data_IF_878241196201
#
_entry.id   IF_878241196201
#
_cell.length_a   1.000
_cell.length_b   1.000
_cell.length_c   1.000
_cell.angle_alpha   90.00
_cell.angle_beta   90.00
_cell.angle_gamma   90.00
#
_symmetry.space_group_name_H-M   'P 1'
#
loop_
_entity.id
_entity.type
_entity.pdbx_description
1 polymer ?
#
# COMPACT_ATOMS: atom_id res chain seq x y z
N UNK A 1 -21.93 -35.55 14.78
CA UNK A 1 -20.34 -35.91 15.68
C UNK A 1 -19.80 -35.78 14.09
N UNK A 2 -19.00 -34.60 14.24
CA UNK A 2 -18.14 -34.77 13.29
C UNK A 2 -16.92 -36.00 13.21
N UNK A 3 -16.93 -36.41 12.28
CA UNK A 3 -16.19 -37.14 11.98
C UNK A 3 -14.46 -36.39 12.17
N UNK A 4 -13.87 -36.72 12.99
CA UNK A 4 -12.25 -35.98 12.81
C UNK A 4 -11.69 -37.25 11.68
N UNK A 5 -11.49 -36.59 10.44
CA UNK A 5 -10.57 -37.25 9.28
C UNK A 5 -8.86 -37.59 10.15
N UNK A 6 -9.18 -38.51 9.73
CA UNK A 6 -7.53 -39.19 10.03
C UNK A 6 -6.34 -37.72 9.46
N UNK A 7 -5.65 -37.32 10.17
CA UNK A 7 -4.15 -36.39 9.03
C UNK A 7 -3.53 -37.23 8.13
N UNK A 8 -3.77 -37.58 7.12
CA UNK A 8 -2.95 -38.21 6.13
C UNK A 8 -1.52 -38.15 5.90
N UNK A 9 -0.85 -38.60 5.30
CA UNK A 9 0.63 -38.12 5.21
C UNK A 9 0.91 -36.63 4.61
N UNK A 10 0.13 -36.92 3.76
CA UNK A 10 0.01 -35.27 2.64
C UNK A 10 0.07 -34.59 3.85
N UNK A 11 -1.06 -34.04 4.61
CA UNK A 11 -2.03 -33.80 5.43
C UNK A 11 -0.64 -32.83 6.54
N UNK A 12 0.18 -34.08 6.78
CA UNK A 12 1.31 -33.28 7.79
C UNK A 12 2.29 -32.56 7.06
N UNK A 13 2.93 -33.03 5.66
CA UNK A 13 3.42 -32.77 4.59
C UNK A 13 3.96 -30.86 4.32
N UNK A 14 2.12 -31.39 4.27
CA UNK A 14 1.91 -29.70 3.90
C UNK A 14 1.72 -28.56 4.82
N UNK A 15 1.44 -29.27 5.94
CA UNK A 15 1.66 -28.57 7.56
C UNK A 15 2.53 -28.09 7.84
N UNK A 16 3.65 -28.77 7.54
CA UNK A 16 5.11 -28.77 7.99
C UNK A 16 5.52 -27.53 6.77
N UNK A 17 5.19 -27.91 5.94
CA UNK A 17 5.42 -26.97 4.68
C UNK A 17 5.45 -25.72 4.80
N UNK A 18 3.63 -25.00 4.92
CA UNK A 18 3.24 -23.95 5.20
C UNK A 18 3.88 -23.09 6.74
N UNK A 19 4.29 -23.98 7.54
CA UNK A 19 4.70 -23.36 8.95
C UNK A 19 6.14 -23.21 8.69
N UNK A 20 7.08 -23.80 7.71
CA UNK A 20 7.94 -23.42 7.18
C UNK A 20 8.37 -22.19 6.15
N UNK A 21 7.56 -21.61 5.19
CA UNK A 21 6.41 -20.75 4.47
C UNK A 21 6.43 -19.45 5.36
N UNK A 22 5.03 -19.90 6.61
CA UNK A 22 5.07 -18.90 7.79
C UNK A 22 6.23 -18.01 8.19
N UNK A 23 7.15 -18.84 8.79
CA UNK A 23 8.10 -19.20 9.65
C UNK A 23 9.38 -18.00 8.47
N UNK A 24 9.57 -17.93 7.32
CA UNK A 24 10.15 -17.47 6.40
C UNK A 24 9.67 -16.10 6.09
N UNK A 25 8.18 -15.92 5.77
CA UNK A 25 7.83 -14.88 5.77
C UNK A 25 7.57 -13.92 6.75
N UNK A 26 7.42 -14.68 8.39
CA UNK A 26 7.19 -13.77 9.27
C UNK A 26 8.68 -13.20 10.04
N UNK A 27 9.35 -14.00 10.29
CA UNK A 27 11.03 -13.93 10.89
C UNK A 27 11.50 -12.48 10.54
N UNK A 28 11.31 -11.82 9.21
CA UNK A 28 12.05 -10.67 8.88
C UNK A 28 11.08 -9.51 9.74
N UNK A 29 9.65 -9.48 9.54
CA UNK A 29 9.09 -8.79 10.27
C UNK A 29 9.26 -8.74 11.68
N UNK A 30 9.44 -9.30 12.69
CA UNK A 30 9.35 -10.13 13.78
C UNK A 30 10.66 -9.33 13.96
N UNK A 31 11.82 -9.74 13.48
CA UNK A 31 13.17 -9.11 13.03
C UNK A 31 13.49 -7.49 13.54
N UNK A 32 12.31 -6.86 12.20
CA UNK A 32 12.31 -5.62 12.56
C UNK A 32 11.57 -4.95 13.34
N UNK A 33 11.05 -5.76 14.41
CA UNK A 33 10.43 -5.19 15.69
C UNK A 33 11.20 -5.28 16.43
N UNK A 34 11.84 -5.91 16.72
CA UNK A 34 12.75 -6.51 17.97
C UNK A 34 14.18 -5.59 17.96
N UNK A 35 14.78 -5.45 16.41
CA UNK A 35 16.04 -4.64 16.33
C UNK A 35 15.50 -3.16 16.69
N UNK A 36 14.11 -2.38 16.24
CA UNK A 36 14.08 -1.44 16.52
C UNK A 36 13.72 -1.01 18.31
N UNK A 37 13.23 -1.75 18.83
CA UNK A 37 13.75 -1.56 20.20
C UNK A 37 15.13 -2.11 21.04
N UNK A 38 16.31 -2.64 20.39
CA UNK A 38 17.36 -2.84 20.76
C UNK A 38 18.37 -1.63 20.54
N UNK A 39 19.69 -2.12 21.78
CA UNK A 39 20.09 -1.18 21.30
C UNK A 39 21.26 -1.28 19.76
N UNK A 40 21.63 -0.34 19.67
CA UNK A 40 22.31 -0.08 18.14
C UNK A 40 23.69 -0.89 17.85
N UNK A 41 24.24 -0.83 18.81
CA UNK A 41 25.60 -1.92 18.93
C UNK A 41 25.26 -2.75 18.43
N UNK A 42 24.12 -3.69 19.84
CA UNK A 42 24.18 -5.07 19.24
C UNK A 42 23.47 -5.53 18.07
N UNK A 43 22.66 -4.26 17.86
CA UNK A 43 21.81 -4.73 16.32
C UNK A 43 23.05 -4.80 15.21
N UNK A 44 23.95 -4.44 15.11
CA UNK A 44 24.94 -3.84 14.30
C UNK A 44 26.03 -4.89 14.48
N UNK A 45 26.24 -5.77 15.61
CA UNK A 45 26.98 -7.03 15.49
C UNK A 45 26.16 -8.41 15.69
N UNK A 46 24.59 -8.18 15.08
CA UNK A 46 24.09 -9.26 15.22
C UNK A 46 23.98 -10.19 16.55
N UNK A 47 23.92 -9.37 17.30
CA UNK A 47 23.70 -10.60 19.08
C UNK A 47 21.93 -10.60 19.14
N UNK A 48 21.54 -9.15 18.48
CA UNK A 48 20.08 -9.64 18.36
C UNK A 48 19.07 -10.41 17.27
N UNK A 49 18.94 -11.63 17.64
CA UNK A 49 17.97 -12.70 17.00
C UNK A 49 17.07 -12.64 17.10
N UNK A 50 16.19 -13.59 18.10
CA UNK A 50 15.26 -13.92 18.74
C UNK A 50 14.49 -13.08 19.36
N UNK A 51 15.00 -12.23 20.67
CA UNK A 51 14.63 -11.05 21.39
C UNK A 51 15.52 -9.77 21.51
N UNK A 52 15.09 -8.72 22.23
CA UNK A 52 15.58 -7.09 22.28
C UNK A 52 16.91 -7.37 22.99
N UNK A 53 17.65 -6.96 22.92
CA UNK A 53 19.22 -7.07 23.58
C UNK A 53 19.70 -5.04 23.68
N UNK A 54 19.50 -5.12 24.78
CA UNK A 54 19.64 -3.77 25.75
C UNK A 54 18.60 -2.90 24.93
N UNK A 55 17.63 -3.07 25.50
CA UNK A 55 16.10 -2.44 25.23
C UNK A 55 16.37 -0.65 25.28
N UNK A 56 15.61 -0.50 24.21
CA UNK A 56 16.18 1.09 24.29
C UNK A 56 14.85 1.81 23.09
N UNK A 57 14.89 3.03 23.33
CA UNK A 57 13.98 4.07 22.49
C UNK A 57 14.24 4.91 21.75
N UNK A 58 16.13 4.88 21.87
CA UNK A 58 16.69 5.99 21.63
C UNK A 58 16.30 6.57 19.78
N UNK A 59 15.98 5.24 19.17
CA UNK A 59 15.88 5.33 17.57
C UNK A 59 14.74 6.05 17.59
N UNK A 60 13.51 5.51 18.51
CA UNK A 60 12.56 6.34 18.14
C UNK A 60 12.32 8.03 18.26
N UNK A 61 13.08 7.99 19.50
CA UNK A 61 13.08 9.49 20.04
C UNK A 61 13.88 10.59 18.86
N UNK A 62 15.08 9.78 18.52
CA UNK A 62 15.99 10.46 16.91
C UNK A 62 14.41 10.83 15.90
N UNK A 63 13.83 9.26 15.90
CA UNK A 63 13.29 9.51 14.35
C UNK A 63 12.15 10.76 14.63
N UNK A 64 11.30 10.69 15.61
CA UNK A 64 10.22 11.49 16.16
C UNK A 64 10.69 12.82 16.10
N UNK A 65 12.34 13.35 16.82
CA UNK A 65 12.57 15.04 16.28
C UNK A 65 12.74 15.56 14.88
N UNK A 66 12.58 14.54 13.96
CA UNK A 66 12.39 15.00 12.97
C UNK A 66 11.11 15.79 12.18
N UNK A 67 10.98 17.05 12.29
CA UNK A 67 9.78 17.71 12.48
C UNK A 67 9.26 16.95 10.75
N UNK A 68 9.95 16.98 9.78
CA UNK A 68 9.40 16.18 8.29
C UNK A 68 8.97 14.49 8.38
N UNK A 69 9.03 13.80 9.07
CA UNK A 69 8.41 12.88 9.61
C UNK A 69 7.31 13.18 9.99
N UNK A 70 6.55 13.80 10.66
CA UNK A 70 5.39 14.54 10.76
C UNK A 70 4.64 15.06 10.26
N UNK A 71 5.34 16.09 9.01
CA UNK A 71 4.73 16.49 7.99
C UNK A 71 4.32 15.56 7.04
N UNK A 72 5.16 14.37 6.87
CA UNK A 72 5.40 13.39 5.65
C UNK A 72 4.38 12.66 6.55
N UNK A 73 3.43 12.44 7.28
CA UNK A 73 2.35 11.78 7.69
C UNK A 73 1.02 12.64 7.49
N UNK A 74 0.83 13.56 7.83
CA UNK A 74 0.02 14.24 7.29
C UNK A 74 -0.15 14.33 5.83
N UNK A 75 0.63 14.50 5.14
CA UNK A 75 0.57 14.61 3.82
C UNK A 75 0.31 13.08 2.88
N UNK A 76 0.89 12.18 3.50
CA UNK A 76 0.38 10.74 3.30
C UNK A 76 -1.05 10.52 3.35
N UNK A 77 -1.89 10.64 5.09
CA UNK A 77 -2.80 10.54 5.22
C UNK A 77 -3.71 11.69 4.21
N UNK A 78 -3.14 12.57 3.74
CA UNK A 78 -4.39 13.40 3.00
C UNK A 78 -3.72 13.15 1.63
N UNK A 79 -3.14 12.16 0.82
CA UNK A 79 -3.27 12.03 -0.36
C UNK A 79 -3.73 10.65 -0.09
N UNK A 80 -3.52 9.97 0.61
CA UNK A 80 -4.80 8.61 0.98
C UNK A 80 -6.03 8.33 0.91
N UNK A 81 -6.21 9.49 1.27
CA UNK A 81 -7.79 10.33 1.75
C UNK A 81 -8.40 10.35 0.64
N UNK A 82 -7.83 11.35 0.10
CA UNK A 82 -7.93 12.43 -1.25
C UNK A 82 -8.32 11.27 -2.13
N UNK A 83 -6.75 11.13 -2.22
CA UNK A 83 -6.30 10.15 -3.39
C UNK A 83 -7.57 8.47 -3.89
N UNK A 84 -7.85 8.10 -2.71
CA UNK A 84 -8.31 7.07 -2.76
C UNK A 84 -10.28 7.54 -2.97
N UNK A 85 -10.66 8.42 -2.62
CA UNK A 85 -11.49 9.00 -2.72
C UNK A 85 -11.75 9.53 -4.41
N UNK A 86 -11.03 9.76 -4.77
CA UNK A 86 -10.76 10.64 -6.45
C UNK A 86 -10.90 8.83 -6.98
N UNK A 87 -10.03 8.20 -6.78
CA UNK A 87 -10.00 7.00 -7.29
C UNK A 87 -11.31 5.75 -7.35
N UNK A 88 -12.02 5.80 -6.24
CA UNK A 88 -13.19 4.83 -5.92
C UNK A 88 -14.22 5.83 -6.86
N UNK A 89 -14.41 7.57 -6.84
CA UNK A 89 -15.34 8.52 -8.17
C UNK A 89 -15.46 8.08 -9.17
N UNK A 90 -13.60 7.12 -9.68
CA UNK A 90 -13.32 7.27 -11.17
C UNK A 90 -14.03 6.09 -11.43
N UNK A 91 -13.54 5.05 -10.88
CA UNK A 91 -13.68 3.43 -11.12
C UNK A 91 -14.91 2.77 -10.79
N UNK A 92 -15.63 3.66 -9.69
CA UNK A 92 -17.00 2.78 -9.24
C UNK A 92 -18.21 3.05 -10.61
N UNK A 93 -18.07 4.02 -11.10
CA UNK A 93 -19.14 4.36 -12.17
C UNK A 93 -18.93 4.07 -13.25
N UNK A 94 -17.60 3.98 -13.28
CA UNK A 94 -17.17 3.46 -14.82
C UNK A 94 -17.09 2.07 -15.10
N UNK A 95 -17.35 1.07 -13.88
CA UNK A 95 -17.44 -0.39 -13.76
C UNK A 95 -18.54 -0.48 -13.67
N UNK A 96 -19.65 0.22 -13.11
CA UNK A 96 -20.98 0.11 -13.30
C UNK A 96 -21.07 0.19 -14.49
N UNK A 97 -21.12 1.27 -15.40
CA UNK A 97 -21.34 1.43 -16.98
C UNK A 97 -20.98 0.46 -17.64
N UNK A 98 -19.44 0.25 -17.55
CA UNK A 98 -18.97 -0.92 -18.58
C UNK A 98 -19.35 -2.54 -18.01
N UNK A 99 -20.32 -2.72 -17.06
CA UNK A 99 -20.72 -3.77 -16.52
C UNK A 99 -22.60 -4.27 -17.23
N UNK A 100 -22.87 -3.21 -18.22
CA UNK A 100 -24.45 -2.97 -18.13
C UNK A 100 -23.71 -4.17 -19.91
N UNK A 101 -25.25 -5.06 -20.01
CA UNK A 101 -25.05 -4.82 -21.51
C UNK A 101 -25.70 -4.69 -22.69
N UNK A 102 -26.33 -3.39 -22.17
CA UNK A 102 -26.74 -2.47 -23.03
C UNK A 102 -25.65 -0.97 -23.27
N UNK A 103 -25.18 -0.94 -22.73
CA UNK A 103 -24.29 -0.36 -23.21
C UNK A 103 -23.77 -0.32 -24.28
N UNK A 104 -23.66 0.73 -25.63
CA UNK A 104 -23.16 0.86 -27.14
C UNK A 104 -21.76 0.62 -26.61
N UNK A 105 -21.40 0.12 -27.72
CA UNK A 105 -19.67 -0.41 -27.75
C UNK A 105 -18.80 -0.48 -26.71
N UNK A 106 -19.96 -1.15 -25.69
CA UNK A 106 -19.10 -1.80 -24.48
C UNK A 106 -17.89 -2.59 -24.45
N UNK A 107 -17.99 -3.28 -25.82
CA UNK A 107 -16.44 -4.09 -25.55
C UNK A 107 -15.71 -3.16 -26.38
N UNK A 108 -16.26 -2.29 -26.84
CA UNK A 108 -14.59 -1.18 -27.75
C UNK A 108 -13.92 -0.42 -26.08
N UNK A 109 -15.11 -0.11 -25.53
CA UNK A 109 -14.29 0.93 -24.35
C UNK A 109 -13.49 -0.58 -23.32
N UNK A 110 -13.98 -1.67 -23.22
CA UNK A 110 -13.38 -3.05 -22.60
C UNK A 110 -11.89 -3.26 -23.11
N UNK A 111 -12.27 -3.48 -24.37
CA UNK A 111 -10.65 -3.22 -25.33
C UNK A 111 -9.87 -1.87 -24.92
N UNK A 112 -10.47 -0.72 -25.27
CA UNK A 112 -9.41 0.48 -24.92
C UNK A 112 -8.83 0.53 -23.49
N UNK A 113 -9.62 -0.11 -22.68
CA UNK A 113 -9.08 -0.35 -21.30
C UNK A 113 -8.00 -1.06 -21.31
N UNK A 114 -7.90 -2.35 -21.74
CA UNK A 114 -7.34 -3.42 -21.83
C UNK A 114 -6.08 -3.20 -22.66
N UNK A 115 -5.94 -1.89 -23.71
CA UNK A 115 -4.89 -1.74 -24.23
C UNK A 115 -4.26 -0.98 -23.62
N UNK A 116 -4.91 -0.05 -22.56
CA UNK A 116 -3.90 0.97 -22.06
C UNK A 116 -3.48 0.21 -20.44
N UNK A 117 -3.72 -0.87 -20.16
CA UNK A 117 -3.16 -2.16 -19.04
C UNK A 117 -1.87 -2.47 -19.61
N UNK A 118 -1.49 -2.87 -21.08
CA UNK A 118 -0.62 -3.79 -21.42
C UNK A 118 0.40 -2.45 -21.87
N UNK A 119 0.06 -1.79 -22.40
CA UNK A 119 0.93 -0.40 -22.86
C UNK A 119 1.00 0.54 -22.71
N UNK A 120 1.85 0.72 -22.03
CA UNK A 120 2.50 2.10 -21.46
C UNK A 120 3.14 2.70 -22.27
N UNK A 121 2.88 4.05 -22.38
CA UNK A 121 4.27 5.45 -22.74
C UNK A 121 5.41 5.60 -22.18
N UNK A 122 5.46 4.79 -21.15
CA UNK A 122 7.01 5.11 -20.41
C UNK A 122 6.67 5.99 -19.72
N UNK A 123 7.80 6.33 -18.67
CA UNK A 123 7.89 7.33 -17.36
C UNK A 123 8.23 8.66 -18.02
N UNK A 124 9.15 8.63 -19.09
CA UNK A 124 9.11 9.83 -20.05
C UNK A 124 8.22 10.69 -20.22
N UNK A 125 7.44 10.03 -21.38
CA UNK A 125 6.40 10.46 -21.77
C UNK A 125 4.68 11.06 -20.56
N UNK A 126 5.02 10.31 -19.50
CA UNK A 126 4.14 10.50 -18.65
C UNK A 126 4.79 11.44 -18.20
N UNK A 127 6.20 11.72 -17.49
CA UNK A 127 6.34 13.11 -17.10
C UNK A 127 6.06 14.55 -17.46
N UNK A 128 6.61 14.57 -19.10
CA UNK A 128 6.65 15.09 -19.77
C UNK A 128 4.76 16.16 -19.56
N UNK A 129 4.01 14.54 -19.90
CA UNK A 129 2.54 15.18 -19.61
C UNK A 129 1.82 16.38 -18.48
N UNK A 130 2.54 15.29 -17.43
CA UNK A 130 1.86 15.51 -16.10
C UNK A 130 2.83 17.43 -15.42
N UNK A 131 4.24 17.78 -16.65
CA UNK A 131 4.39 18.71 -16.82
C UNK A 131 4.01 19.64 -17.38
N UNK A 132 3.60 19.39 -18.92
CA UNK A 132 2.30 19.81 -19.59
C UNK A 132 0.99 20.10 -18.70
N UNK A 133 0.69 19.61 -18.18
CA UNK A 133 -0.90 20.12 -17.20
C UNK A 133 -0.33 21.14 -16.24
N UNK A 134 0.93 21.18 -16.38
CA UNK A 134 1.30 22.18 -14.87
C UNK A 134 1.36 21.45 -13.35
N UNK A 135 1.00 20.17 -12.79
CA UNK A 135 0.76 19.18 -12.38
C UNK A 135 1.98 19.29 -11.72
N UNK A 136 3.14 19.66 -12.08
CA UNK A 136 4.73 19.39 -11.01
C UNK A 136 5.05 20.68 -10.11
N UNK A 137 5.63 19.65 -9.02
CA UNK A 137 5.31 20.12 -7.64
C UNK A 137 4.29 20.68 -6.78
N UNK A 138 2.59 19.67 -7.02
CA UNK A 138 1.76 20.12 -6.59
C UNK A 138 0.95 18.87 -6.08
N UNK A 139 0.49 19.18 -5.49
CA UNK A 139 -0.49 17.96 -4.29
C UNK A 139 -1.08 17.26 -4.94
N UNK A 140 -1.74 17.96 -6.01
CA UNK A 140 -2.85 17.13 -7.41
C UNK A 140 -1.99 16.06 -8.19
N UNK A 141 -0.46 16.48 -8.52
CA UNK A 141 -0.02 15.86 -9.21
C UNK A 141 -0.10 14.05 -8.60
N UNK A 142 -0.04 14.28 -7.09
CA UNK A 142 0.28 12.50 -5.95
C UNK A 142 -1.64 12.42 -6.01
N UNK A 143 -2.44 12.58 -6.31
CA UNK A 143 -3.76 12.40 -5.94
C UNK A 143 -4.45 12.21 -7.58
N UNK A 144 -4.00 12.97 -9.08
CA UNK A 144 -4.97 12.69 -9.96
C UNK A 144 -3.72 11.55 -10.93
N UNK A 145 -2.90 11.70 -11.39
CA UNK A 145 -2.08 10.71 -11.82
C UNK A 145 -2.02 8.76 -11.27
N UNK A 146 -2.56 8.42 -12.15
CA UNK A 146 -3.16 7.32 -11.97
C UNK A 146 -4.59 6.70 -11.59
N UNK A 147 -5.47 7.97 -11.56
CA UNK A 147 -7.00 8.08 -11.09
C UNK A 147 -7.43 7.02 -11.57
N UNK A 148 -7.29 5.96 -12.28
CA UNK A 148 -8.40 4.81 -12.37
C UNK A 148 -6.95 3.33 -12.95
N UNK A 149 -6.85 2.77 -12.24
CA UNK A 149 -6.30 1.23 -12.23
C UNK A 149 -7.46 0.38 -12.98
N UNK A 150 -6.80 0.09 -14.30
CA UNK A 150 -7.53 -0.77 -14.81
C UNK A 150 -7.84 -2.36 -14.43
N UNK A 151 -6.79 -2.74 -14.12
CA UNK A 151 -7.57 -4.26 -13.04
C UNK A 151 -7.79 -3.66 -12.06
N UNK A 152 -8.10 -2.62 -11.17
CA UNK A 152 -9.32 -2.61 -10.40
C UNK A 152 -10.51 -1.91 -10.85
N UNK A 153 -10.86 -1.73 -12.02
CA UNK A 153 -12.16 -1.41 -12.66
C UNK A 153 -12.43 -2.76 -13.39
N UNK A 154 -11.69 -3.80 -13.77
CA UNK A 154 -12.22 -5.13 -14.40
C UNK A 154 -12.84 -5.71 -13.49
N UNK A 155 -12.05 -5.95 -11.92
CA UNK A 155 -12.39 -6.65 -10.93
C UNK A 155 -13.95 -6.19 -10.36
N UNK A 156 -14.43 -4.87 -10.55
CA UNK A 156 -15.09 -4.27 -9.65
C UNK A 156 -16.36 -4.39 -10.53
N UNK A 157 -16.26 -4.29 -12.21
CA UNK A 157 -16.91 -4.61 -13.50
C UNK A 157 -17.58 -5.89 -12.75
N UNK A 158 -16.88 -6.93 -13.23
CA UNK A 158 -16.74 -8.28 -12.57
C UNK A 158 -17.86 -8.33 -11.39
N UNK A 159 -17.73 -7.88 -10.10
CA UNK A 159 -18.71 -7.69 -9.47
C UNK A 159 -19.80 -7.64 -9.89
N UNK A 160 -20.23 -6.20 -10.33
CA UNK A 160 -21.48 -5.83 -10.86
C UNK A 160 -21.90 -6.84 -12.18
N UNK A 161 -20.86 -7.80 -12.81
CA UNK A 161 -22.19 -8.93 -13.48
C UNK A 161 -22.21 -9.82 -13.02
N UNK A 162 -21.49 -10.59 -11.81
CA UNK A 162 -21.23 -11.71 -11.58
C UNK A 162 -22.41 -12.14 -9.74
N UNK A 163 -22.36 -10.56 -9.22
CA UNK A 163 -22.85 -10.59 -7.80
C UNK A 163 -24.44 -10.01 -7.86
N UNK A 164 -24.74 -9.10 -8.39
CA UNK A 164 -25.56 -8.63 -8.90
C UNK A 164 -26.53 -9.33 -9.85
N UNK A 165 -27.63 -9.67 -9.68
CA UNK A 165 -28.95 -10.39 -10.62
C UNK A 165 -29.37 -9.22 -11.35
N UNK A 166 -29.09 -9.86 -12.72
CA UNK A 166 -30.02 -8.50 -13.95
C UNK A 166 -31.36 -8.72 -13.16
N UNK A 167 -32.59 -9.58 -12.35
CA UNK A 167 -33.79 -9.84 -12.36
C UNK A 167 -33.77 -8.16 -11.64
N UNK A 168 -32.65 -7.97 -10.59
CA UNK A 168 -32.88 -6.78 -10.05
C UNK A 168 -32.77 -5.47 -10.40
N UNK A 169 -32.27 -5.37 -11.65
CA UNK A 169 -32.08 -4.12 -12.48
C UNK A 169 -33.34 -4.06 -13.43
N UNK A 170 -34.00 -5.13 -13.22
CA UNK A 170 -35.09 -5.12 -14.75
C UNK A 170 -36.58 -4.35 -13.57
N UNK A 171 -36.82 -4.79 -12.55
CA UNK A 171 -37.53 -4.77 -11.40
C UNK A 171 -37.00 -3.23 -11.59
N UNK A 172 -36.11 -2.61 -11.23
CA UNK A 172 -35.76 -0.97 -11.02
C UNK A 172 -36.43 -0.32 -12.41
N UNK A 173 -36.79 -1.11 -13.40
CA UNK A 173 -36.67 -0.23 -14.20
C UNK A 173 -38.65 -0.64 -14.75
N UNK A 174 -38.97 -1.67 -14.33
CA UNK A 174 -40.13 -1.33 -14.64
C UNK A 174 -40.80 -0.64 -13.15
N UNK A 175 -40.15 -0.24 -12.14
CA UNK A 175 -40.79 0.86 -11.16
C UNK A 175 -40.35 1.98 -11.63
N UNK A 176 -40.16 2.44 -13.19
CA UNK A 176 -39.42 3.86 -13.43
C UNK A 176 -38.58 4.26 -12.78
N UNK A 177 -37.34 3.74 -12.30
CA UNK A 177 -36.29 3.97 -11.73
C UNK A 177 -35.53 4.27 -13.42
N UNK A 178 -34.69 5.69 -13.18
CA UNK A 178 -33.94 6.22 -14.17
C UNK A 178 -32.16 5.49 -14.06
N UNK A 179 -31.39 5.53 -15.10
CA UNK A 179 -29.81 5.10 -14.19
C UNK A 179 -29.39 5.44 -13.15
N UNK A 180 -29.17 6.95 -13.30
CA UNK A 180 -28.37 7.44 -11.83
C UNK A 180 -29.32 6.47 -11.02
N UNK A 181 -30.49 6.99 -10.52
CA UNK A 181 -31.37 6.41 -9.12
C UNK A 181 -30.93 4.88 -9.17
N UNK A 182 -30.65 3.77 -10.32
CA UNK A 182 -30.56 2.57 -9.64
C UNK A 182 -29.33 2.70 -9.72
N UNK A 183 -28.02 3.49 -9.73
CA UNK A 183 -26.61 3.48 -9.58
C UNK A 183 -26.68 3.94 -8.16
N UNK A 184 -26.95 5.04 -7.84
CA UNK A 184 -27.21 5.47 -6.57
C UNK A 184 -27.74 4.94 -5.07
N UNK A 185 -29.28 4.17 -5.64
CA UNK A 185 -29.87 3.61 -4.76
C UNK A 185 -29.81 1.95 -4.53
N UNK A 186 -29.68 1.30 -5.94
CA UNK A 186 -29.82 -0.28 -6.05
C UNK A 186 -27.97 -0.71 -5.73
N UNK A 187 -27.51 -0.86 -7.23
CA UNK A 187 -26.36 -1.03 -7.33
C UNK A 187 -25.14 -0.66 -6.16
N UNK A 188 -24.78 0.67 -6.37
CA UNK A 188 -23.93 1.14 -4.86
C UNK A 188 -24.28 0.26 -3.63
N UNK A 189 -25.38 0.16 -2.90
CA UNK A 189 -25.50 0.02 -1.52
C UNK A 189 -25.29 -1.88 -1.78
N UNK A 190 -25.64 -2.57 -2.87
CA UNK A 190 -24.94 -3.74 -2.97
C UNK A 190 -23.55 -3.97 -3.09
N UNK A 191 -23.32 -3.21 -3.73
CA UNK A 191 -22.17 -2.97 -4.12
C UNK A 191 -20.64 -2.84 -3.12
N UNK A 192 -21.35 -2.20 -1.75
CA UNK A 192 -20.05 -2.25 -0.35
C UNK A 192 -19.28 -3.01 -0.34
N UNK A 193 -19.54 -4.84 -0.31
CA UNK A 193 -18.18 -5.46 -0.04
C UNK A 193 -16.95 -5.07 -1.07
N UNK A 194 -17.61 -5.09 -2.52
CA UNK A 194 -16.10 -4.34 -3.47
C UNK A 194 -15.73 -2.88 -3.23
N UNK A 195 -16.27 -2.16 -3.25
CA UNK A 195 -16.11 -1.48 -2.60
C UNK A 195 -15.30 -1.03 -1.60
N UNK A 196 -15.18 -1.62 -0.58
CA UNK A 196 -14.17 -1.85 0.47
C UNK A 196 -13.06 -2.63 0.41
N UNK A 197 -12.67 -3.76 -1.08
CA UNK A 197 -11.85 -4.12 -1.53
C UNK A 197 -10.86 -3.26 -2.26
N UNK A 198 -11.87 -2.36 -2.70
CA UNK A 198 -11.14 -1.32 -3.55
C UNK A 198 -10.56 0.19 -2.90
N UNK A 199 -11.48 0.48 -1.50
CA UNK A 199 -10.89 1.49 -1.03
C UNK A 199 -9.54 0.85 -0.16
N UNK A 200 -9.52 -0.25 -0.14
CA UNK A 200 -8.32 -0.82 0.96
C UNK A 200 -6.89 -0.81 -0.31
N UNK A 201 -7.34 -1.79 -1.66
CA UNK A 201 -6.32 -1.89 -2.73
C UNK A 201 -5.67 -0.14 -3.02
N UNK A 202 -6.65 0.72 -3.08
CA UNK A 202 -6.32 2.38 -3.67
C UNK A 202 -5.58 3.42 -2.74
N UNK A 203 -6.22 2.73 -1.34
CA UNK A 203 -5.64 3.17 0.18
C UNK A 203 -4.12 2.57 0.18
N UNK A 204 -3.64 1.56 0.09
CA UNK A 204 -2.71 1.03 0.14
C UNK A 204 -1.84 1.29 -0.73
N UNK A 205 -2.05 1.65 -2.16
CA UNK A 205 -1.35 2.28 -3.10
C UNK A 205 -0.48 3.24 -2.89
N UNK A 206 -1.81 4.47 -2.50
CA UNK A 206 -1.42 5.46 -1.84
C UNK A 206 -0.41 5.57 -0.91
N UNK A 207 -0.86 4.94 0.34
CA UNK A 207 0.15 4.99 1.50
C UNK A 207 1.84 4.42 0.69
N UNK A 208 1.60 3.73 0.19
CA UNK A 208 3.31 3.22 -0.12
C UNK A 208 4.16 3.87 -1.33
N UNK A 209 2.90 5.32 -2.06
CA UNK A 209 3.70 5.52 -3.20
C UNK A 209 4.73 6.72 -2.91
N UNK A 210 5.75 6.17 -2.95
CA UNK A 210 7.03 7.20 -3.06
C UNK A 210 7.98 7.66 -4.45
N UNK A 211 7.43 6.71 -5.61
CA UNK A 211 7.94 6.74 -7.05
C UNK A 211 7.02 7.96 -7.10
N UNK A 212 5.73 7.89 -7.53
CA UNK A 212 5.19 9.55 -7.95
C UNK A 212 5.81 10.41 -7.61
N UNK A 213 6.07 10.62 -6.12
CA UNK A 213 6.59 12.05 -4.81
C UNK A 213 7.78 12.25 -5.91
N UNK A 214 8.76 11.01 -5.95
CA UNK A 214 9.95 11.34 -6.35
C UNK A 214 10.40 11.87 -7.57
N UNK A 215 8.98 11.58 -8.31
CA UNK A 215 9.35 11.87 -9.97
C UNK A 215 8.80 13.21 -9.92
N UNK A 216 7.47 13.90 -9.68
CA UNK A 216 6.52 14.77 -9.52
C UNK A 216 7.09 15.78 -8.53
N UNK A 217 7.31 15.69 -7.40
CA UNK A 217 7.46 16.36 -6.17
C UNK A 217 9.20 16.64 -6.00
N UNK A 218 9.10 18.06 -5.89
CA UNK A 218 10.45 18.82 -5.42
C UNK A 218 10.62 19.26 -4.24
N UNK A 219 9.18 20.34 -3.73
CA UNK A 219 8.99 20.94 -2.34
C UNK A 219 9.11 19.25 -1.45
N UNK A 220 10.10 19.55 -0.46
CA UNK A 220 9.81 18.80 0.74
C UNK A 220 8.77 19.46 1.79
N UNK A 221 8.40 20.20 1.46
CA UNK A 221 7.08 20.48 2.06
C UNK A 221 5.80 19.38 1.35
N UNK A 222 5.69 19.33 0.69
CA UNK A 222 4.48 17.99 -0.09
C UNK A 222 4.84 16.86 0.14
N UNK A 223 6.12 16.38 0.20
CA UNK A 223 6.52 15.48 0.57
C UNK A 223 5.85 14.11 1.30
N UNK A 224 5.22 12.59 0.83
CA UNK A 224 4.35 11.97 1.87
C UNK A 224 6.06 11.05 2.60
N UNK A 225 5.36 10.39 3.77
CA UNK A 225 6.29 10.02 4.73
C UNK A 225 7.26 8.82 4.19
N UNK A 226 6.80 7.94 3.01
CA UNK A 226 7.81 7.32 2.57
C UNK A 226 8.99 7.89 1.67
N UNK A 227 8.69 8.75 1.07
CA UNK A 227 9.86 9.73 0.58
C UNK A 227 10.56 10.61 1.27
N UNK A 228 10.00 11.03 2.86
CA UNK A 228 10.90 11.76 3.40
C UNK A 228 11.80 10.31 4.48
N UNK A 229 11.20 8.89 4.67
CA UNK A 229 11.80 8.07 5.18
C UNK A 229 13.25 7.40 4.29
N UNK A 230 12.53 7.57 2.86
CA UNK A 230 13.64 7.04 2.06
C UNK A 230 14.86 8.08 2.22
N UNK A 231 14.45 9.25 1.83
CA UNK A 231 16.01 10.30 2.00
C UNK A 231 16.14 10.06 3.12
N UNK A 232 15.96 9.81 4.39
CA UNK A 232 16.47 9.98 5.46
C UNK A 232 17.67 8.77 5.82
N UNK A 233 16.80 7.98 4.92
CA UNK A 233 18.23 6.65 5.22
C UNK A 233 18.93 6.83 4.32
N UNK A 234 19.10 7.01 3.12
CA UNK A 234 19.83 7.71 2.11
C UNK A 234 21.24 8.61 3.11
N UNK A 235 20.44 9.78 3.30
CA UNK A 235 21.45 10.75 4.24
C UNK A 235 22.54 9.70 5.12
N UNK A 236 21.80 9.38 6.21
CA UNK A 236 22.36 8.53 7.14
C UNK A 236 23.40 7.77 6.61
N UNK A 237 23.16 6.60 5.41
CA UNK A 237 23.97 6.01 4.51
C UNK A 237 25.08 6.48 4.27
N UNK A 238 24.77 7.75 3.77
CA UNK A 238 26.48 8.59 2.93
C UNK A 238 27.29 9.33 4.23
N UNK A 239 25.93 9.62 5.09
CA UNK A 239 26.77 10.23 6.38
C UNK A 239 28.08 8.88 7.05
N UNK A 240 27.70 7.71 6.59
CA UNK A 240 28.67 6.68 7.34
C UNK A 240 29.57 6.43 6.64
N UNK A 241 29.15 6.45 5.23
CA UNK A 241 30.33 6.15 4.17
C UNK A 241 31.01 7.18 4.46
N UNK A 242 31.17 7.97 4.57
CA UNK A 242 31.49 9.81 4.48
C UNK A 242 33.40 9.56 5.70
N UNK A 243 32.37 8.94 6.90
CA UNK A 243 32.97 8.56 8.30
C UNK A 243 33.94 7.65 8.50
N UNK A 244 33.71 6.80 7.42
CA UNK A 244 34.44 5.28 7.50
C UNK A 244 35.64 5.94 6.86
N UNK A 245 35.70 6.64 5.32
CA UNK A 245 36.63 6.68 4.66
C UNK A 245 37.43 8.22 5.31
N UNK A 246 37.15 8.97 6.46
CA UNK A 246 37.99 9.44 7.18
C UNK A 246 38.97 9.20 7.85
N UNK A 247 40.03 8.05 7.83
CA UNK A 247 41.40 7.54 8.20
C UNK A 247 42.18 8.18 8.93
N UNK A 248 41.59 9.69 9.65
CA UNK A 248 42.54 10.34 10.25
C UNK A 248 42.24 11.12 11.73
N UNK A 249 40.93 10.32 12.42
CA UNK A 249 40.27 10.35 13.09
C UNK A 249 41.36 9.72 14.65
N UNK A 250 40.96 10.50 15.72
CA UNK A 250 41.19 10.78 16.88
C UNK A 250 40.67 9.74 17.83
N UNK A 251 41.11 8.70 18.55
CA UNK A 251 40.78 6.86 19.65
C UNK A 251 39.19 7.79 19.94
N UNK A 252 38.95 8.89 20.43
CA UNK A 252 37.80 9.26 21.19
C UNK A 252 36.74 9.74 19.85
N UNK A 253 36.85 10.47 18.69
CA UNK A 253 36.44 10.92 17.64
C UNK A 253 36.12 9.54 16.72
N UNK A 254 36.63 8.28 16.79
CA UNK A 254 36.53 7.08 16.51
C UNK A 254 35.26 6.51 17.02
N UNK A 255 35.36 6.36 18.76
CA UNK A 255 34.21 5.75 19.42
C UNK A 255 32.59 6.51 19.03
N UNK A 256 32.35 8.09 19.01
CA UNK A 256 31.55 8.70 18.90
C UNK A 256 31.28 8.63 17.38
N UNK A 257 32.02 8.72 16.23
CA UNK A 257 31.36 8.01 14.73
C UNK A 257 31.19 6.62 14.77
N UNK A 258 31.54 5.47 15.76
CA UNK A 258 30.67 4.28 15.73
C UNK A 258 29.46 4.36 16.17
N UNK A 259 29.28 5.04 17.12
CA UNK A 259 28.08 5.32 17.91
C UNK A 259 27.23 5.81 17.15
N UNK A 260 27.06 6.84 16.46
CA UNK A 260 26.73 7.44 15.17
C UNK A 260 26.01 6.08 13.93
N UNK A 261 26.96 5.81 13.35
CA UNK A 261 26.51 4.81 12.53
C UNK A 261 25.90 3.45 12.69
N UNK A 262 26.43 2.54 14.34
CA UNK A 262 25.46 2.03 14.95
C UNK A 262 23.76 2.43 15.02
N UNK A 263 23.95 3.43 15.66
CA UNK A 263 22.38 4.56 15.48
C UNK A 263 21.69 4.70 14.11
N UNK A 264 22.11 5.36 13.02
CA UNK A 264 21.76 5.29 12.05
C UNK A 264 21.20 3.65 11.45
N UNK A 265 22.38 2.76 11.41
CA UNK A 265 21.59 1.18 10.84
C UNK A 265 20.61 0.78 11.61
N UNK A 266 20.56 1.09 12.69
CA UNK A 266 19.36 0.44 13.51
C UNK A 266 18.09 1.78 13.58
N UNK A 267 18.11 2.39 13.56
CA UNK A 267 17.24 3.81 12.83
C UNK A 267 16.28 3.61 11.21
N UNK A 268 16.89 2.24 10.47
CA UNK A 268 16.56 1.95 9.21
C UNK A 268 14.93 0.77 10.20
N UNK A 269 15.39 -0.05 10.58
CA UNK A 269 14.32 -0.71 11.69
C UNK A 269 12.95 -0.27 12.36
N UNK A 270 13.30 1.23 13.20
CA UNK A 270 11.93 1.61 13.42
C UNK A 270 11.36 2.52 12.52
N UNK A 271 12.36 3.19 11.55
CA UNK A 271 11.40 3.53 10.50
C UNK A 271 10.29 3.19 9.91
N UNK A 272 10.90 1.48 9.09
CA UNK A 272 10.32 0.55 8.54
C UNK A 272 9.21 0.52 9.41
N UNK A 273 9.24 0.36 10.61
CA UNK A 273 7.97 -0.24 11.64
C UNK A 273 7.21 0.71 12.14
N UNK A 274 7.25 1.61 12.10
CA UNK A 274 6.51 3.58 11.84
C UNK A 274 5.99 3.56 10.74
N UNK A 275 6.66 3.55 9.61
CA UNK A 275 5.98 3.55 8.30
C UNK A 275 4.32 2.40 7.72
N UNK A 276 4.56 1.14 8.59
CA UNK A 276 4.04 0.25 8.52
C UNK A 276 2.89 0.05 9.60
N UNK A 277 3.17 0.96 10.66
CA UNK A 277 2.02 0.56 11.84
C UNK A 277 1.25 1.01 11.29
N UNK A 278 0.53 1.98 10.82
CA UNK A 278 -0.88 2.20 10.23
C UNK A 278 -1.65 1.29 9.52
N UNK A 279 -0.62 0.92 8.57
CA UNK A 279 -1.70 -0.10 7.81
C UNK A 279 -1.67 -1.47 8.48
N UNK A 280 -0.75 -2.47 9.74
CA UNK A 280 -0.79 -3.00 10.35
C UNK A 280 -2.27 -2.27 11.19
N UNK A 281 -2.35 -1.80 12.26
CA UNK A 281 -3.52 -1.36 13.06
C UNK A 281 -4.51 -1.13 11.88
N UNK A 282 -4.93 -0.98 10.68
CA UNK A 282 -6.18 -0.60 9.79
C UNK A 282 -6.06 -1.97 9.29
N UNK A 283 -4.98 -3.52 8.92
CA UNK A 283 -5.76 -4.69 8.45
C UNK A 283 -6.93 -4.99 9.14
N UNK A 284 -6.90 -5.44 10.60
CA UNK A 284 -8.43 -6.22 11.01
C UNK A 284 -9.93 -5.34 10.82
N UNK A 285 -9.91 -4.01 10.28
CA UNK A 285 -10.82 -3.54 10.52
C UNK A 285 -11.04 -4.19 8.53
N UNK A 286 -10.39 -4.17 7.51
CA UNK A 286 -10.27 -4.70 6.56
C UNK A 286 -10.42 -6.03 6.43
N UNK A 287 -10.01 -7.05 6.85
CA UNK A 287 -9.87 -8.24 6.60
C UNK A 287 -11.19 -9.03 6.86
N UNK A 288 -12.08 -8.34 7.29
CA UNK A 288 -13.23 -8.68 7.61
C UNK A 288 -14.02 -8.74 6.31
N UNK A 289 -14.06 -7.44 5.42
CA UNK A 289 -14.54 -7.89 4.34
C UNK A 289 -14.03 -8.40 2.85
N UNK A 290 -12.76 -9.14 2.67
CA UNK A 290 -12.04 -9.96 2.25
C UNK A 290 -12.51 -11.23 2.48
N UNK A 291 -12.82 -11.96 3.59
CA UNK A 291 -13.30 -12.96 3.53
C UNK A 291 -14.73 -12.93 3.32
N UNK A 292 -15.67 -12.42 2.59
CA UNK A 292 -16.62 -11.91 2.13
C UNK A 292 -16.77 -11.95 0.87
N UNK A 293 -15.46 -10.84 0.35
CA UNK A 293 -15.89 -10.52 -0.72
C UNK A 293 -15.03 -11.86 -1.50
N UNK A 294 -14.00 -12.57 -0.99
CA UNK A 294 -13.15 -13.36 -2.00
C UNK A 294 -14.10 -14.55 -2.31
N UNK A 295 -15.12 -14.94 -1.21
CA UNK A 295 -15.53 -16.32 -1.41
C UNK A 295 -16.94 -16.07 -2.76
N UNK A 296 -18.02 -15.05 -2.67
CA UNK A 296 -18.67 -14.57 -3.93
C UNK A 296 -17.49 -15.26 -5.58
N UNK A 297 -16.59 -14.67 -5.49
CA UNK A 297 -15.89 -15.38 -6.74
C UNK A 297 -15.70 -16.54 -6.93
N UNK A 298 -15.65 -17.60 -5.43
CA UNK A 298 -15.12 -18.65 -5.68
C UNK A 298 -15.94 -20.27 -5.65
N UNK A 299 -17.39 -19.25 -5.28
CA UNK A 299 -18.84 -20.92 -5.55
C UNK A 299 -19.51 -20.13 -6.20
N UNK A 300 -18.89 -20.79 -7.58
CA UNK A 300 -19.93 -21.54 -8.44
C UNK A 300 -20.18 -23.17 -8.52
N UNK A 301 -21.12 -23.23 -7.83
CA UNK A 301 -21.95 -24.49 -7.38
C UNK A 301 -23.24 -24.43 -7.83
#
# INVERSE_FOLDING_TARGET
MKNKKKLGVFDICNCIFMLFVLFITVYPLYFTVIASFSEPSAVATGEVVWKPVGFTLDSYKQVFAYKQIWRGYANTIFYTVLGTAFNLFLTIPAAYAVSKKYLPHRNLFMGFFLITMYFSGGMVPSYLLVKNLGLINTRAALIIVGGISIYNLIVTRTYFTTSISDSIYEAAKIDGAGELRTFLSIALPLAKPIIAVMVLYYAVAHWNDYFNALLYVSDQELEPLQSVLRRVLIQNQNALDESMMQQSMQPGELLDSAKRAYAAYTMKYTMVFIASAPLLIAYPFVQKYFVKGVMVGAVKE
#
